data_IF_284676019715
#
_entry.id   IF_284676019715
#
_cell.length_a   1.000
_cell.length_b   1.000
_cell.length_c   1.000
_cell.angle_alpha   90.00
_cell.angle_beta   90.00
_cell.angle_gamma   90.00
#
_symmetry.space_group_name_H-M   'P 1'
#
loop_
_entity.id
_entity.type
_entity.pdbx_description
1 polymer ?
#
# COMPACT_ATOMS: atom_id res chain seq x y z
N UNK A 1 28.86 4.83 3.05
CA UNK A 1 29.28 3.47 2.82
C UNK A 1 28.30 2.10 2.59
N UNK A 2 27.77 1.67 1.29
CA UNK A 2 26.41 1.55 0.97
C UNK A 2 26.39 0.35 1.13
N UNK A 3 25.51 -0.18 2.43
CA UNK A 3 26.10 -2.09 2.77
C UNK A 3 24.38 -2.45 1.91
N UNK A 4 24.74 -1.96 0.35
CA UNK A 4 23.29 -2.87 -0.21
C UNK A 4 22.54 -4.21 0.32
N UNK A 5 23.50 -5.47 0.78
CA UNK A 5 23.64 -6.34 1.59
C UNK A 5 22.51 -6.11 2.63
N UNK A 6 22.66 -5.16 3.87
CA UNK A 6 21.86 -5.03 4.77
C UNK A 6 20.49 -4.61 4.18
N UNK A 7 20.21 -3.65 3.61
CA UNK A 7 18.78 -3.30 2.66
C UNK A 7 18.02 -4.38 2.21
N UNK A 8 18.25 -5.61 1.41
CA UNK A 8 18.40 -6.59 1.49
C UNK A 8 17.35 -7.24 2.34
N UNK A 9 18.18 -7.62 3.25
CA UNK A 9 17.54 -8.47 4.70
C UNK A 9 16.73 -7.78 4.69
N UNK A 10 16.62 -6.22 5.27
CA UNK A 10 15.62 -5.32 6.05
C UNK A 10 14.66 -5.69 5.11
N UNK A 11 14.91 -5.53 4.02
CA UNK A 11 13.67 -5.31 2.91
C UNK A 11 12.84 -6.70 2.81
N UNK A 12 13.69 -7.69 3.00
CA UNK A 12 13.22 -8.91 3.19
C UNK A 12 12.20 -9.38 4.57
N UNK A 13 13.26 -9.19 5.46
CA UNK A 13 12.13 -9.36 6.78
C UNK A 13 10.95 -8.25 6.73
N UNK A 14 11.10 -7.16 5.83
CA UNK A 14 9.75 -6.68 6.71
C UNK A 14 8.41 -7.03 5.45
N UNK A 15 9.19 -7.38 4.09
CA UNK A 15 8.29 -8.08 3.72
C UNK A 15 7.44 -9.26 4.04
N UNK A 16 8.35 -10.11 4.53
CA UNK A 16 7.89 -11.18 5.27
C UNK A 16 6.54 -11.00 6.55
N UNK A 17 7.08 -10.10 7.27
CA UNK A 17 6.39 -9.19 8.67
C UNK A 17 4.76 -8.91 7.52
N UNK A 18 5.01 -7.79 7.44
CA UNK A 18 3.66 -7.48 6.05
C UNK A 18 3.29 -8.28 5.69
N UNK A 19 3.51 -9.60 5.24
CA UNK A 19 2.57 -10.47 4.27
C UNK A 19 2.29 -11.43 5.51
N UNK A 20 3.18 -12.06 6.15
CA UNK A 20 2.30 -12.76 7.70
C UNK A 20 1.14 -11.88 8.01
N UNK A 21 1.22 -10.38 8.24
CA UNK A 21 -0.04 -9.56 8.92
C UNK A 21 -0.93 -9.72 7.95
N UNK A 22 -1.11 -9.28 6.87
CA UNK A 22 -1.85 -9.62 6.19
C UNK A 22 -2.93 -10.85 6.02
N UNK A 23 -2.17 -12.07 5.85
CA UNK A 23 -2.26 -13.24 5.48
C UNK A 23 -3.25 -13.46 6.98
N UNK A 24 -2.63 -13.03 8.63
CA UNK A 24 -3.38 -13.46 9.59
C UNK A 24 -4.58 -12.30 10.21
N UNK A 25 -3.98 -11.27 9.44
CA UNK A 25 -5.85 -10.31 9.88
C UNK A 25 -6.90 -10.62 8.56
N UNK A 26 -6.56 -11.81 7.73
CA UNK A 26 -7.47 -11.79 7.02
C UNK A 26 -7.92 -11.00 5.65
N UNK A 27 -7.26 -9.97 5.65
CA UNK A 27 -6.98 -8.72 4.37
C UNK A 27 -7.03 -9.12 2.59
N UNK A 28 -6.65 -10.32 2.57
CA UNK A 28 -6.30 -11.38 1.47
C UNK A 28 -7.32 -11.71 0.69
N UNK A 29 -8.75 -11.57 1.49
CA UNK A 29 -9.91 -12.00 1.22
C UNK A 29 -10.69 -10.82 0.48
N UNK A 30 -11.09 -10.79 -0.76
CA UNK A 30 -12.02 -9.61 -1.38
C UNK A 30 -13.18 -9.59 -0.59
N UNK A 31 -13.96 -10.61 -0.39
CA UNK A 31 -15.20 -10.36 0.57
C UNK A 31 -15.35 -9.57 1.63
N UNK A 32 -14.13 -9.69 2.23
CA UNK A 32 -13.69 -8.46 3.44
C UNK A 32 -13.47 -6.83 2.85
N UNK A 33 -13.42 -7.41 1.95
CA UNK A 33 -13.10 -5.31 1.07
C UNK A 33 -14.10 -5.27 1.19
N UNK A 34 -14.77 -6.04 0.53
CA UNK A 34 -16.17 -5.45 -0.22
C UNK A 34 -17.52 -5.67 1.30
N UNK A 35 -17.38 -6.17 1.95
CA UNK A 35 -17.93 -6.43 3.34
C UNK A 35 -18.07 -4.91 4.36
N UNK A 36 -16.34 -4.36 4.47
CA UNK A 36 -16.07 -3.40 4.48
C UNK A 36 -16.75 -2.28 3.77
N UNK A 37 -17.00 -1.99 2.38
CA UNK A 37 -17.54 -0.95 1.41
C UNK A 37 -18.96 -1.13 1.85
N UNK A 38 -19.51 -2.07 1.94
CA UNK A 38 -21.09 -2.35 2.28
C UNK A 38 -21.57 -2.26 3.38
N UNK A 39 -21.73 -0.50 3.26
CA UNK A 39 -22.11 0.16 4.33
C UNK A 39 -23.69 -0.20 4.61
N UNK A 40 -24.35 -0.46 3.13
CA UNK A 40 -25.99 -0.88 3.64
C UNK A 40 -26.48 -1.81 4.03
N UNK A 41 -25.79 -3.07 4.37
CA UNK A 41 -26.23 -4.51 4.35
C UNK A 41 -25.32 -4.98 5.46
N UNK A 42 -24.73 -5.50 5.45
CA UNK A 42 -23.79 -6.52 6.48
C UNK A 42 -22.54 -6.04 6.77
N UNK A 43 -22.00 -4.81 7.02
CA UNK A 43 -21.03 -3.69 7.33
C UNK A 43 -19.94 -4.41 8.24
N UNK A 44 -19.08 -4.72 7.51
CA UNK A 44 -17.62 -5.84 8.34
C UNK A 44 -16.73 -4.74 9.05
N UNK A 45 -16.71 -4.37 10.10
CA UNK A 45 -15.62 -3.82 10.94
C UNK A 45 -14.34 -4.06 11.02
N UNK A 46 -14.15 -5.45 10.92
CA UNK A 46 -12.62 -6.08 11.04
C UNK A 46 -11.90 -5.44 10.18
N UNK A 47 -11.86 -4.68 9.00
CA UNK A 47 -11.47 -3.96 8.74
C UNK A 47 -10.42 -2.86 9.00
N UNK A 48 -11.60 -1.77 9.14
CA UNK A 48 -11.28 -0.53 10.42
C UNK A 48 -10.43 -0.82 11.54
N UNK A 49 -11.05 -2.11 12.20
CA UNK A 49 -9.93 -2.46 13.17
C UNK A 49 -8.63 -2.50 13.34
N UNK A 50 -8.42 -3.79 11.71
CA UNK A 50 -6.75 -3.85 11.86
C UNK A 50 -6.41 -2.24 11.24
N UNK A 51 -6.80 -1.30 10.06
CA UNK A 51 -6.32 -0.21 9.71
C UNK A 51 -6.22 0.81 11.01
N UNK A 52 -7.18 0.73 11.95
CA UNK A 52 -6.92 1.46 13.06
C UNK A 52 -5.98 1.12 13.82
N UNK A 53 -5.91 0.16 13.95
CA UNK A 53 -5.02 -0.42 15.56
C UNK A 53 -3.88 -0.40 14.49
N UNK A 54 -3.29 -0.31 13.19
CA UNK A 54 -2.16 0.12 12.49
C UNK A 54 -1.55 1.47 12.40
N UNK A 55 -3.10 2.40 12.15
CA UNK A 55 -2.69 4.04 12.29
C UNK A 55 -2.56 4.14 13.67
N UNK A 56 -3.21 3.70 14.64
CA UNK A 56 -2.81 3.84 16.29
C UNK A 56 -1.35 3.42 16.58
N UNK A 57 -0.38 2.25 15.97
CA UNK A 57 1.14 2.36 16.07
C UNK A 57 1.57 3.05 15.45
N UNK A 58 1.60 3.08 14.53
CA UNK A 58 2.04 4.35 13.44
C UNK A 58 2.02 5.82 13.53
N UNK A 59 1.03 6.80 13.93
CA UNK A 59 1.35 7.73 13.48
C UNK A 59 2.21 8.39 15.13
N UNK A 60 2.21 7.68 16.31
CA UNK A 60 2.64 8.20 17.12
C UNK A 60 4.30 7.88 17.59
N UNK A 61 4.79 6.23 17.04
CA UNK A 61 5.72 6.16 16.11
C UNK A 61 6.70 6.96 15.25
N UNK A 62 5.98 7.31 14.23
CA UNK A 62 5.92 8.00 13.33
C UNK A 62 6.88 9.79 13.74
N UNK A 63 5.75 10.07 14.21
CA UNK A 63 5.89 11.71 15.15
C UNK A 63 7.00 11.63 16.05
N UNK A 64 7.14 10.49 17.00
CA UNK A 64 8.27 10.85 17.98
C UNK A 64 9.01 10.38 17.86
N UNK A 65 9.60 9.23 16.97
CA UNK A 65 10.51 8.75 16.48
C UNK A 65 10.85 9.38 14.75
N UNK A 66 10.46 9.45 14.06
CA UNK A 66 11.20 8.96 12.58
C UNK A 66 10.76 10.73 12.13
N UNK A 67 10.09 11.68 12.02
CA UNK A 67 9.78 13.08 12.10
C UNK A 67 11.10 13.97 12.40
N UNK A 68 11.74 13.10 13.98
CA UNK A 68 12.91 13.55 14.80
C UNK A 68 14.23 13.37 13.69
N UNK A 69 14.36 12.51 13.17
CA UNK A 69 15.41 11.93 12.38
C UNK A 69 15.39 12.44 11.10
N UNK A 70 16.43 13.57 10.84
CA UNK A 70 17.22 13.67 9.90
C UNK A 70 17.59 12.10 8.91
N UNK A 71 18.14 11.37 9.13
CA UNK A 71 18.78 10.69 8.32
C UNK A 71 18.51 9.02 9.16
N UNK A 72 17.93 8.11 7.77
CA UNK A 72 17.89 7.04 8.02
C UNK A 72 18.53 5.90 8.71
N UNK A 73 18.51 4.75 9.65
CA UNK A 73 19.76 3.91 9.96
C UNK A 73 20.82 3.66 8.78
N UNK A 74 19.78 3.08 7.46
CA UNK A 74 21.01 3.00 6.59
C UNK A 74 22.32 4.21 5.83
N UNK A 75 21.71 5.70 6.67
CA UNK A 75 22.34 6.69 6.49
C UNK A 75 22.16 7.86 5.31
N UNK A 76 21.06 7.16 4.65
CA UNK A 76 20.30 8.09 3.71
C UNK A 76 18.92 9.25 4.36
N UNK A 77 19.39 10.62 3.55
CA UNK A 77 18.66 11.55 4.32
C UNK A 77 17.16 11.15 4.16
N UNK A 78 16.34 11.22 5.08
CA UNK A 78 15.42 10.56 5.82
C UNK A 78 14.66 12.15 4.74
N UNK A 79 14.39 12.57 3.84
CA UNK A 79 13.77 14.02 3.25
C UNK A 79 12.37 13.96 3.27
N UNK A 80 12.12 14.63 4.57
CA UNK A 80 10.81 15.24 4.69
C UNK A 80 10.73 16.11 3.58
N UNK A 81 10.58 15.85 2.54
CA UNK A 81 9.97 16.77 1.61
C UNK A 81 8.60 16.87 1.88
N UNK A 82 8.01 17.51 2.21
CA UNK A 82 6.36 17.29 2.57
C UNK A 82 6.09 18.53 1.70
N UNK A 83 6.10 18.15 0.49
CA UNK A 83 5.66 19.28 0.11
C UNK A 83 4.53 18.44 -1.23
N UNK A 84 3.66 17.76 -1.31
CA UNK A 84 2.72 17.03 -1.92
C UNK A 84 1.88 18.25 -2.34
N UNK A 85 2.48 19.49 -3.58
CA UNK A 85 1.68 20.28 -3.72
C UNK A 85 0.56 19.76 -5.07
N UNK A 86 -0.93 20.18 -3.92
CA UNK A 86 -1.88 19.21 -4.91
C UNK A 86 -2.48 19.61 -5.85
N UNK A 87 -1.71 18.94 -6.60
CA UNK A 87 -2.24 19.24 -8.25
C UNK A 87 -3.26 18.31 -9.23
N UNK A 88 -3.76 19.04 -9.89
CA UNK A 88 -5.13 18.11 -10.56
C UNK A 88 -4.74 17.25 -11.22
N UNK A 89 -3.42 16.80 -11.49
CA UNK A 89 -2.90 15.13 -11.43
C UNK A 89 -3.24 14.13 -11.31
N UNK A 90 -2.40 14.52 -9.60
CA UNK A 90 -2.90 13.65 -8.17
C UNK A 90 -4.38 13.85 -7.80
N UNK A 91 -4.98 14.50 -7.93
CA UNK A 91 -6.57 14.20 -7.43
C UNK A 91 -7.19 13.25 -8.43
N UNK A 92 -7.12 13.63 -9.98
CA UNK A 92 -7.57 12.92 -11.05
C UNK A 92 -7.37 11.42 -10.14
N UNK A 93 -5.79 11.25 -10.64
CA UNK A 93 -4.85 10.03 -10.48
C UNK A 93 -5.67 9.23 -9.30
N UNK A 94 -5.39 9.91 -8.16
CA UNK A 94 -6.23 9.06 -6.67
C UNK A 94 -7.58 8.73 -6.77
N UNK A 95 -8.24 9.83 -7.64
CA UNK A 95 -9.48 9.29 -7.28
C UNK A 95 -9.87 8.07 -8.23
N UNK A 96 -9.30 8.42 -9.77
CA UNK A 96 -9.37 7.23 -10.59
C UNK A 96 -8.74 5.53 -10.28
N UNK A 97 -8.11 6.14 -9.04
CA UNK A 97 -7.52 4.56 -8.73
C UNK A 97 -8.12 4.12 -7.52
N UNK A 98 -8.89 5.12 -6.58
CA UNK A 98 -9.55 4.81 -5.89
C UNK A 98 -11.42 4.28 -6.53
N UNK A 99 -11.54 4.64 -7.47
CA UNK A 99 -12.80 4.12 -7.98
C UNK A 99 -12.38 2.20 -8.56
N UNK A 100 -11.03 2.27 -8.97
CA UNK A 100 -10.58 0.64 -9.29
C UNK A 100 -10.56 0.15 -8.55
N UNK A 101 -10.37 0.57 -7.25
CA UNK A 101 -9.75 -0.47 -5.83
C UNK A 101 -10.80 -1.14 -5.19
N UNK A 102 -12.01 -0.04 -5.92
CA UNK A 102 -13.36 -0.65 -4.72
C UNK A 102 -14.41 -1.28 -5.80
N UNK A 103 -14.57 -0.97 -7.07
CA UNK A 103 -14.93 -1.54 -7.75
C UNK A 103 -14.02 -3.30 -7.53
N UNK A 104 -12.94 -3.41 -8.29
CA UNK A 104 -12.46 -4.11 -7.80
C UNK A 104 -12.23 -5.50 -6.68
N UNK A 105 -12.72 -4.68 -5.46
CA UNK A 105 -12.63 -5.27 -4.04
C UNK A 105 -11.29 -5.08 -3.64
N UNK A 106 -9.77 -5.19 -4.24
CA UNK A 106 -8.29 -4.97 -4.07
C UNK A 106 -7.93 -3.87 -3.90
N UNK A 107 -6.75 -4.25 -3.30
CA UNK A 107 -5.65 -3.26 -2.40
C UNK A 107 -4.57 -4.09 -3.04
N UNK A 108 -3.85 -2.80 -3.81
CA UNK A 108 -2.30 -3.09 -4.22
C UNK A 108 -1.44 -4.03 -3.16
N UNK A 109 -1.33 -3.48 -1.90
CA UNK A 109 -0.80 -4.59 -0.66
C UNK A 109 -1.56 -6.19 -0.94
N UNK A 110 -2.56 -6.31 -0.42
CA UNK A 110 -3.19 -7.49 -0.34
C UNK A 110 -2.91 -8.51 -1.61
N UNK A 111 -3.27 -7.40 -2.95
CA UNK A 111 -3.26 -8.06 -4.26
C UNK A 111 -1.93 -8.85 -4.38
N UNK A 112 -0.99 -8.34 -4.00
CA UNK A 112 0.73 -8.92 -4.20
C UNK A 112 0.28 -10.06 -3.58
N UNK A 113 -0.11 -10.21 -2.00
CA UNK A 113 -0.26 -11.24 -1.43
C UNK A 113 -0.67 -12.55 -1.78
N UNK A 114 -2.31 -11.87 -1.77
CA UNK A 114 -2.84 -12.55 -2.83
C UNK A 114 -2.80 -13.21 -4.12
N UNK A 115 -1.49 -12.91 -4.53
CA UNK A 115 -1.08 -13.89 -6.04
C UNK A 115 -0.48 -15.06 -5.66
N UNK A 116 -0.47 -15.56 -4.40
CA UNK A 116 0.38 -17.02 -3.94
C UNK A 116 -0.97 -17.62 -3.92
N UNK A 117 -2.32 -17.11 -3.60
CA UNK A 117 -3.67 -17.85 -3.62
C UNK A 117 -4.12 -18.60 -4.94
N UNK A 118 -3.51 -17.81 -5.70
CA UNK A 118 -3.62 -18.53 -7.39
C UNK A 118 -4.93 -18.31 -8.27
N UNK A 119 -5.75 -17.01 -7.83
CA UNK A 119 -7.02 -16.59 -8.11
C UNK A 119 -6.75 -15.82 -9.57
N UNK A 120 -7.59 -16.05 -10.16
CA UNK A 120 -7.33 -15.54 -11.73
C UNK A 120 -7.35 -14.18 -11.78
N UNK A 121 -8.40 -13.63 -11.20
CA UNK A 121 -8.91 -12.49 -10.81
C UNK A 121 -7.56 -11.34 -10.53
N UNK A 122 -7.16 -12.00 -9.30
CA UNK A 122 -5.84 -11.29 -8.79
C UNK A 122 -4.81 -10.60 -10.33
N UNK A 123 -4.41 -12.13 -10.81
CA UNK A 123 -3.44 -12.17 -11.54
C UNK A 123 -3.86 -11.26 -12.57
N UNK A 124 -5.25 -10.70 -13.39
CA UNK A 124 -6.00 -9.71 -14.42
C UNK A 124 -5.67 -8.50 -14.08
N UNK A 125 -6.02 -8.02 -12.32
CA UNK A 125 -6.18 -6.97 -11.78
C UNK A 125 -4.29 -6.44 -11.62
N UNK A 126 -3.67 -7.35 -11.74
CA UNK A 126 -2.03 -6.77 -10.83
C UNK A 126 -1.48 -6.63 -12.66
N UNK A 127 -2.06 -7.25 -13.70
CA UNK A 127 -1.47 -7.05 -15.55
C UNK A 127 -1.99 -5.74 -15.69
N UNK A 128 -3.20 -5.70 -15.19
CA UNK A 128 -3.57 -4.12 -15.65
C UNK A 128 -3.48 -2.89 -14.95
N UNK A 129 -2.52 -3.13 -13.41
CA UNK A 129 -2.38 -2.68 -12.79
C UNK A 129 -1.17 -2.33 -13.38
N UNK A 130 -0.18 -3.06 -13.68
CA UNK A 130 1.81 -2.69 -14.39
C UNK A 130 1.21 -2.04 -15.12
N UNK A 131 0.30 -2.38 -16.35
CA UNK A 131 0.18 -1.98 -17.63
C UNK A 131 -0.15 -0.24 -17.83
N UNK A 132 -1.06 -0.30 -16.39
CA UNK A 132 -1.38 1.47 -16.51
C UNK A 132 -0.28 2.13 -15.72
N UNK A 133 0.68 1.83 -14.63
CA UNK A 133 1.96 2.24 -14.17
C UNK A 133 2.57 2.35 -15.53
N UNK A 134 3.31 1.31 -16.32
CA UNK A 134 4.32 1.40 -17.47
C UNK A 134 3.63 2.65 -18.01
N UNK A 135 2.57 3.03 -18.48
CA UNK A 135 2.03 3.59 -19.55
C UNK A 135 1.90 5.26 -19.13
N UNK A 136 1.72 5.32 -17.56
CA UNK A 136 1.56 5.98 -16.93
C UNK A 136 2.73 6.80 -16.67
N UNK A 137 4.19 6.23 -16.31
CA UNK A 137 5.30 6.03 -16.47
C UNK A 137 5.95 6.80 -17.88
N UNK A 138 5.53 6.57 -18.86
CA UNK A 138 5.85 6.65 -20.30
C UNK A 138 5.55 8.18 -20.58
N UNK A 139 4.34 8.40 -20.20
CA UNK A 139 3.20 9.76 -20.30
C UNK A 139 4.02 10.69 -19.30
N UNK A 140 5.06 10.54 -18.40
CA UNK A 140 5.39 11.97 -17.44
C UNK A 140 7.04 11.49 -17.42
N UNK A 141 7.68 11.14 -18.34
CA UNK A 141 8.94 11.21 -18.93
C UNK A 141 9.16 12.60 -19.97
N UNK A 142 8.11 12.92 -20.95
CA UNK A 142 7.93 14.15 -21.37
C UNK A 142 7.86 15.68 -21.01
N UNK A 143 8.27 15.89 -19.93
CA UNK A 143 8.56 16.79 -19.50
C UNK A 143 9.65 17.15 -18.29
#
# INVERSE_FOLDING_TARGET
MKNSSFSIVVGLLAGILFGSGMIISGMVDPKKVLGFLDVTGNWDISLAFVMGGALLVFAPFYHLVIKKRAKAINGEPLDSRNNPLIDRKLILGSTAFGLGWGLAGFCPGPAVTSLSGGNPTVWVFMISMLAGMWLAGRTNKTC
#
